data_IF_648047943581
#
_entry.id   IF_648047943581
#
_cell.length_a   1.000
_cell.length_b   1.000
_cell.length_c   1.000
_cell.angle_alpha   90.00
_cell.angle_beta   90.00
_cell.angle_gamma   90.00
#
_symmetry.space_group_name_H-M   'P 1'
#
loop_
_entity.id
_entity.type
_entity.pdbx_description
1 polymer ?
#
# COMPACT_ATOMS: atom_id res chain seq x y z
N UNK A 1 -33.53 25.42 18.30
CA UNK A 1 -33.31 26.91 17.83
C UNK A 1 -32.14 27.30 17.39
N UNK A 2 -31.97 27.66 15.68
CA UNK A 2 -30.57 27.78 14.90
C UNK A 2 -30.65 29.58 15.40
N UNK A 3 -29.55 29.78 15.91
CA UNK A 3 -29.11 31.23 16.26
C UNK A 3 -28.34 31.50 14.91
N UNK A 4 -28.97 32.50 14.05
CA UNK A 4 -28.34 32.53 12.95
C UNK A 4 -27.63 34.23 13.20
N UNK A 5 -25.83 34.48 13.43
CA UNK A 5 -25.78 34.93 13.66
C UNK A 5 -24.79 35.91 12.42
N UNK A 6 -25.53 37.25 12.33
CA UNK A 6 -25.15 37.79 10.84
C UNK A 6 -24.26 38.39 11.17
N UNK A 7 -22.65 38.07 10.89
CA UNK A 7 -21.51 39.11 10.79
C UNK A 7 -21.52 40.37 10.60
N UNK A 8 -22.28 40.39 9.40
CA UNK A 8 -21.92 41.72 8.88
C UNK A 8 -22.88 42.53 9.25
N UNK A 9 -23.85 42.20 10.10
CA UNK A 9 -24.21 43.43 10.90
C UNK A 9 -23.95 44.01 12.28
N UNK A 10 -22.45 43.38 12.41
CA UNK A 10 -21.61 43.61 13.65
C UNK A 10 -20.97 45.09 12.93
N UNK A 11 -20.72 46.08 14.40
CA UNK A 11 -19.83 47.41 13.91
C UNK A 11 -18.74 46.37 13.88
N UNK A 12 -17.94 47.13 13.27
CA UNK A 12 -16.15 46.81 13.24
C UNK A 12 -15.75 46.91 14.83
N UNK A 13 -16.05 47.53 15.80
CA UNK A 13 -15.72 47.94 17.18
C UNK A 13 -15.93 46.13 18.06
N UNK A 14 -17.18 46.20 17.55
CA UNK A 14 -17.70 45.06 18.67
C UNK A 14 -16.86 43.48 17.91
N UNK A 15 -16.62 43.54 16.48
CA UNK A 15 -15.60 42.33 15.85
C UNK A 15 -14.73 41.91 16.26
N UNK A 16 -13.99 43.25 17.20
CA UNK A 16 -12.80 42.75 18.16
C UNK A 16 -12.77 41.98 19.45
N UNK A 17 -13.88 42.22 19.74
CA UNK A 17 -14.52 41.78 21.00
C UNK A 17 -14.46 40.44 21.43
N UNK A 18 -15.01 40.07 20.02
CA UNK A 18 -15.93 38.59 20.15
C UNK A 18 -14.91 37.66 19.67
N UNK A 19 -14.34 36.90 20.88
CA UNK A 19 -13.72 35.69 20.79
C UNK A 19 -14.16 34.26 20.13
N UNK A 20 -13.89 33.85 18.74
CA UNK A 20 -14.49 32.83 18.47
C UNK A 20 -14.01 31.54 19.14
N UNK A 21 -15.15 31.42 19.92
CA UNK A 21 -15.62 29.95 20.69
C UNK A 21 -15.62 28.95 20.38
N UNK A 22 -15.30 28.82 18.80
CA UNK A 22 -15.52 27.40 18.58
C UNK A 22 -16.43 26.70 18.08
N UNK A 23 -17.19 27.62 17.66
CA UNK A 23 -18.67 27.58 16.54
C UNK A 23 -18.70 26.39 15.63
N UNK A 24 -19.00 25.04 16.13
CA UNK A 24 -19.25 23.92 14.84
C UNK A 24 -19.96 24.88 13.86
N UNK A 25 -19.59 24.88 12.51
CA UNK A 25 -20.14 24.89 11.44
C UNK A 25 -19.63 26.48 10.63
N UNK A 26 -18.43 26.80 11.48
CA UNK A 26 -18.03 28.58 11.02
C UNK A 26 -16.89 28.13 10.00
N UNK A 27 -16.60 28.97 8.89
CA UNK A 27 -15.89 28.54 8.03
C UNK A 27 -13.94 28.91 8.13
N UNK A 28 -12.97 28.90 8.00
CA UNK A 28 -12.14 29.18 8.41
C UNK A 28 -12.01 30.72 7.46
N UNK A 29 -11.73 32.06 8.02
CA UNK A 29 -11.04 32.09 9.70
C UNK A 29 -11.76 32.38 10.76
N UNK A 30 -12.63 31.70 10.51
CA UNK A 30 -14.51 32.32 11.42
C UNK A 30 -14.37 31.92 12.70
N UNK A 31 -13.69 30.91 12.55
CA UNK A 31 -13.53 29.97 13.98
C UNK A 31 -12.69 30.15 14.56
N UNK A 32 -12.46 29.20 15.61
CA UNK A 32 -11.54 29.62 16.71
C UNK A 32 -10.36 29.22 16.29
N UNK A 33 -8.94 30.12 16.61
CA UNK A 33 -7.59 29.41 16.46
C UNK A 33 -7.25 27.99 16.99
N UNK A 34 -8.05 28.04 18.29
CA UNK A 34 -7.52 26.82 18.56
C UNK A 34 -8.52 25.55 18.01
N UNK A 35 -9.44 25.85 17.17
CA UNK A 35 -10.30 24.26 16.39
C UNK A 35 -9.03 24.76 15.09
N UNK A 36 -8.79 25.14 14.78
CA UNK A 36 -7.44 25.18 13.10
C UNK A 36 -6.52 24.65 13.65
N UNK A 37 -6.04 24.97 14.61
CA UNK A 37 -4.59 23.67 15.53
C UNK A 37 -5.20 22.59 15.84
N UNK A 38 -6.16 22.16 16.20
CA UNK A 38 -6.79 20.59 16.41
C UNK A 38 -7.17 20.07 15.35
N UNK A 39 -7.23 20.93 14.02
CA UNK A 39 -7.78 20.40 12.78
C UNK A 39 -6.10 20.32 12.29
N UNK A 40 -5.24 20.73 12.25
CA UNK A 40 -3.92 20.72 11.42
C UNK A 40 -3.03 19.84 12.66
N UNK A 41 -3.11 19.56 13.88
CA UNK A 41 -2.45 18.88 14.73
C UNK A 41 -2.51 17.47 13.61
N UNK A 42 -4.04 17.45 13.96
CA UNK A 42 -4.82 15.58 13.71
C UNK A 42 -4.62 15.22 12.51
N UNK A 43 -3.73 16.01 11.42
CA UNK A 43 -2.99 15.91 10.07
C UNK A 43 -4.62 15.00 9.39
N UNK A 44 -5.07 15.60 9.14
CA UNK A 44 -6.51 15.00 8.28
C UNK A 44 -7.30 13.45 8.88
N UNK A 45 -6.90 13.38 10.36
CA UNK A 45 -7.69 11.95 10.98
C UNK A 45 -8.96 12.69 11.48
N UNK A 46 -10.26 12.71 10.16
CA UNK A 46 -11.13 13.22 10.38
C UNK A 46 -12.15 12.37 11.56
N UNK A 47 -11.69 11.10 11.21
CA UNK A 47 -12.61 10.66 12.74
C UNK A 47 -12.33 10.86 14.59
N UNK A 48 -10.80 10.64 14.37
CA UNK A 48 -10.04 11.52 15.75
C UNK A 48 -10.96 13.44 16.14
N UNK A 49 -10.64 13.97 14.46
CA UNK A 49 -11.36 15.27 14.86
C UNK A 49 -12.81 15.56 15.22
N UNK A 50 -13.66 14.52 14.56
CA UNK A 50 -15.30 14.97 14.57
C UNK A 50 -15.96 14.26 16.15
N UNK A 51 -14.99 12.88 16.56
CA UNK A 51 -15.22 12.31 17.87
C UNK A 51 -14.51 13.70 18.83
N UNK A 52 -13.76 13.36 19.27
CA UNK A 52 -12.96 14.22 20.28
C UNK A 52 -13.35 15.86 20.12
N UNK A 53 -12.84 16.36 19.19
CA UNK A 53 -13.10 17.77 18.99
C UNK A 53 -14.49 18.55 18.61
N UNK A 54 -15.24 17.50 17.48
CA UNK A 54 -16.79 18.19 17.71
C UNK A 54 -17.90 17.43 18.26
N UNK A 55 -17.19 16.71 19.23
CA UNK A 55 -17.84 15.62 20.42
C UNK A 55 -19.24 14.98 19.70
N UNK A 56 -18.95 14.46 18.65
CA UNK A 56 -19.93 14.28 17.53
C UNK A 56 -20.09 12.61 17.24
N UNK A 57 -21.06 12.06 17.93
CA UNK A 57 -20.83 10.44 18.13
C UNK A 57 -20.87 10.19 16.75
N UNK A 58 -19.89 8.93 16.26
CA UNK A 58 -20.12 8.43 15.25
C UNK A 58 -20.69 7.17 14.86
N UNK A 59 -21.55 7.17 13.99
CA UNK A 59 -22.91 5.90 13.65
C UNK A 59 -22.61 5.24 12.75
N UNK A 60 -23.11 3.93 13.05
CA UNK A 60 -23.20 3.24 12.51
C UNK A 60 -22.59 2.87 10.71
N UNK A 61 -23.54 4.38 10.22
CA UNK A 61 -23.57 4.76 8.95
C UNK A 61 -22.47 5.43 8.58
N UNK A 62 -21.58 5.75 9.31
CA UNK A 62 -20.61 6.72 8.95
C UNK A 62 -19.50 5.91 8.70
N UNK A 63 -18.76 6.62 7.58
CA UNK A 63 -17.33 5.86 6.66
C UNK A 63 -16.13 6.27 7.18
N UNK A 64 -15.21 5.68 6.55
CA UNK A 64 -13.64 5.77 7.22
C UNK A 64 -13.04 6.82 6.20
N UNK A 65 -14.10 6.69 4.76
CA UNK A 65 -13.43 7.45 3.71
C UNK A 65 -14.06 8.55 2.87
N UNK A 66 -13.81 9.62 3.20
CA UNK A 66 -14.56 11.18 2.28
C UNK A 66 -15.20 10.39 0.71
N UNK A 67 -16.94 10.64 0.86
CA UNK A 67 -16.91 10.02 -0.40
C UNK A 67 -16.81 11.52 -1.87
N UNK A 68 -16.36 12.41 -1.02
CA UNK A 68 -16.03 13.46 -2.12
C UNK A 68 -14.81 12.99 -2.54
N UNK A 69 -13.69 12.50 -2.01
CA UNK A 69 -12.37 12.33 -2.10
C UNK A 69 -12.37 11.15 -3.15
N UNK A 70 -13.06 10.09 -2.95
CA UNK A 70 -13.02 8.96 -3.81
C UNK A 70 -14.26 9.41 -5.19
N UNK A 71 -15.07 10.24 -5.65
CA UNK A 71 -15.28 10.53 -6.72
C UNK A 71 -14.61 11.59 -7.24
N UNK A 72 -13.73 11.96 -6.85
CA UNK A 72 -12.48 12.96 -7.55
C UNK A 72 -11.93 11.41 -7.95
N UNK A 73 -10.86 10.98 -7.39
CA UNK A 73 -10.05 10.06 -7.54
C UNK A 73 -10.54 9.19 -9.08
N UNK A 74 -11.84 8.49 -8.57
CA UNK A 74 -12.80 8.13 -9.69
C UNK A 74 -12.80 8.66 -10.91
N UNK A 75 -13.32 9.90 -11.22
CA UNK A 75 -12.73 11.02 -12.33
C UNK A 75 -11.87 11.02 -12.97
N UNK A 76 -10.43 11.03 -12.17
CA UNK A 76 -9.17 11.51 -12.48
C UNK A 76 -8.14 10.01 -12.85
N UNK A 77 -8.17 9.27 -11.84
CA UNK A 77 -7.00 8.57 -11.52
C UNK A 77 -7.63 6.82 -11.90
N UNK A 78 -9.01 6.42 -11.65
CA UNK A 78 -9.23 5.35 -11.85
C UNK A 78 -9.61 4.92 -13.83
N UNK A 79 -9.11 3.37 -14.53
CA UNK A 79 -8.93 3.42 -15.28
C UNK A 79 -8.61 2.09 -15.66
N UNK A 80 -9.00 1.70 -16.81
CA UNK A 80 -8.83 -0.17 -17.29
C UNK A 80 -6.76 0.06 -17.15
N UNK A 81 -6.57 -1.59 -16.37
CA UNK A 81 -5.16 -1.73 -16.70
C UNK A 81 -4.77 -1.91 -17.91
N UNK A 82 -3.34 -1.44 -18.11
CA UNK A 82 -2.75 -1.69 -19.18
C UNK A 82 -2.42 -3.44 -19.94
N UNK A 83 -2.49 -3.99 -18.74
CA UNK A 83 -2.26 -5.63 -18.80
C UNK A 83 -2.88 -6.31 -17.94
N UNK A 84 -3.57 -7.47 -18.52
CA UNK A 84 -4.21 -8.64 -17.58
C UNK A 84 -3.91 -9.90 -18.10
N UNK A 85 -3.14 -10.17 -17.19
CA UNK A 85 -2.78 -11.75 -17.10
C UNK A 85 -2.22 -12.55 -15.90
N UNK A 86 -1.09 -12.76 -15.91
CA UNK A 86 -0.51 -14.34 -14.82
C UNK A 86 1.15 -13.96 -15.34
N UNK A 87 1.49 -14.27 -13.46
CA UNK A 87 3.55 -14.18 -14.08
C UNK A 87 3.32 -16.21 -13.96
N UNK A 88 3.81 -16.82 -15.16
CA UNK A 88 4.68 -18.33 -15.06
C UNK A 88 6.00 -18.11 -13.82
N UNK A 89 5.28 -19.29 -13.08
CA UNK A 89 6.53 -19.15 -12.00
C UNK A 89 6.65 -20.45 -11.95
N UNK A 90 8.26 -20.98 -11.73
CA UNK A 90 8.44 -22.08 -11.70
C UNK A 90 9.15 -22.03 -10.24
N UNK A 91 9.39 -23.97 -9.52
CA UNK A 91 9.56 -24.04 -8.41
C UNK A 91 11.36 -25.04 -8.86
N UNK A 92 12.81 -24.91 -7.89
CA UNK A 92 13.43 -26.12 -8.18
C UNK A 92 12.57 -27.19 -7.16
N UNK A 93 13.51 -28.98 -7.76
CA UNK A 93 12.98 -29.71 -6.76
C UNK A 93 12.40 -29.83 -5.34
N UNK A 94 13.76 -28.78 -4.89
CA UNK A 94 13.38 -28.79 -3.66
C UNK A 94 11.81 -27.91 -3.13
N UNK A 95 11.18 -27.46 -4.18
CA UNK A 95 10.10 -26.68 -3.82
C UNK A 95 10.66 -25.37 -3.70
N UNK A 96 11.51 -24.61 -3.62
CA UNK A 96 11.97 -23.12 -3.63
C UNK A 96 11.55 -22.46 -5.06
N UNK A 97 11.16 -21.43 -4.96
CA UNK A 97 10.76 -20.38 -6.52
C UNK A 97 12.43 -20.27 -7.33
N UNK A 98 12.11 -20.57 -8.31
CA UNK A 98 13.00 -20.44 -9.33
C UNK A 98 13.16 -19.23 -9.90
N UNK A 99 13.80 -18.23 -9.29
CA UNK A 99 14.07 -16.68 -9.83
C UNK A 99 14.04 -16.58 -11.39
N UNK A 100 15.16 -17.65 -12.23
CA UNK A 100 15.57 -16.95 -13.30
C UNK A 100 14.29 -17.60 -14.65
N UNK A 101 13.36 -18.26 -14.59
CA UNK A 101 11.92 -18.17 -15.47
C UNK A 101 11.06 -17.40 -14.97
N UNK A 102 11.09 -16.73 -14.74
CA UNK A 102 9.72 -15.45 -14.11
C UNK A 102 9.06 -14.50 -15.70
N UNK A 103 8.24 -14.97 -15.90
CA UNK A 103 7.63 -14.03 -16.82
C UNK A 103 6.45 -13.79 -17.10
N UNK A 104 6.05 -12.38 -17.61
CA UNK A 104 4.37 -12.13 -17.78
C UNK A 104 3.76 -13.04 -18.98
N UNK A 105 2.67 -13.43 -18.62
CA UNK A 105 1.42 -14.35 -19.55
C UNK A 105 0.39 -13.35 -19.89
N UNK A 106 0.43 -12.97 -21.09
CA UNK A 106 -0.81 -12.21 -21.27
C UNK A 106 -1.98 -12.91 -21.24
N UNK A 107 -3.43 -12.64 -20.85
CA UNK A 107 -4.51 -13.07 -21.11
C UNK A 107 -4.81 -14.55 -20.44
N UNK A 108 -4.08 -14.99 -20.08
CA UNK A 108 -4.01 -16.21 -18.88
C UNK A 108 -4.58 -16.04 -17.86
N UNK A 109 -6.01 -16.56 -17.52
CA UNK A 109 -6.88 -16.69 -16.01
C UNK A 109 -7.43 -14.35 -15.85
N UNK A 110 -6.03 -14.04 -16.15
CA UNK A 110 -6.51 -12.52 -15.70
C UNK A 110 -6.30 -12.06 -14.47
N UNK A 111 -6.32 -12.56 -13.63
CA UNK A 111 -6.30 -12.30 -11.90
C UNK A 111 -4.58 -11.31 -11.47
N UNK A 112 -3.76 -11.30 -12.33
CA UNK A 112 -3.01 -10.17 -12.14
C UNK A 112 -3.47 -9.05 -13.27
N UNK A 113 -3.81 -7.79 -13.18
CA UNK A 113 -4.27 -6.25 -13.46
C UNK A 113 -2.61 -5.70 -13.37
N UNK A 114 -2.23 -5.31 -14.52
CA UNK A 114 -1.24 -4.20 -14.01
C UNK A 114 -1.43 -2.80 -14.70
N UNK A 115 -1.30 -1.74 -14.23
CA UNK A 115 -1.26 -0.14 -14.60
C UNK A 115 0.39 0.50 -14.76
N UNK A 116 0.44 0.72 -15.61
CA UNK A 116 1.84 0.87 -16.27
C UNK A 116 2.52 0.17 -17.31
N UNK A 117 3.74 1.00 -17.71
CA UNK A 117 4.52 0.33 -19.29
C UNK A 117 5.47 -1.15 -18.36
N UNK A 118 5.33 -2.03 -19.00
CA UNK A 118 6.30 -3.21 -18.65
C UNK A 118 7.57 -3.27 -19.86
N UNK A 119 8.82 -2.40 -20.04
CA UNK A 119 9.04 -2.42 -20.76
C UNK A 119 10.55 -4.21 -20.46
N UNK A 120 10.22 -4.77 -22.10
CA UNK A 120 11.08 -6.12 -21.71
C UNK A 120 9.84 -7.17 -20.82
N UNK A 121 8.83 -6.97 -20.47
CA UNK A 121 7.77 -7.52 -19.97
C UNK A 121 8.42 -7.59 -18.72
N UNK A 122 8.81 -6.83 -17.72
CA UNK A 122 9.09 -6.17 -16.52
C UNK A 122 8.63 -5.01 -15.80
N UNK A 123 8.26 -4.76 -15.00
CA UNK A 123 8.10 -3.24 -13.83
C UNK A 123 9.35 -2.58 -14.20
N UNK A 124 9.43 -1.09 -14.40
CA UNK A 124 10.71 -0.14 -14.35
C UNK A 124 11.91 -0.84 -13.25
N UNK A 125 12.86 -1.66 -13.20
CA UNK A 125 13.42 -2.01 -12.59
C UNK A 125 14.53 -1.10 -11.84
N UNK A 126 14.61 -0.13 -11.81
CA UNK A 126 14.84 0.94 -11.41
C UNK A 126 14.59 1.87 -9.77
N UNK A 127 13.08 1.30 -9.74
CA UNK A 127 11.81 1.92 -9.04
C UNK A 127 11.89 0.81 -7.87
N UNK A 128 11.31 1.10 -6.86
CA UNK A 128 11.38 0.35 -5.67
C UNK A 128 9.87 -0.33 -5.48
N UNK A 129 9.45 -1.65 -5.33
CA UNK A 129 7.87 -1.63 -5.38
C UNK A 129 7.96 -2.06 -3.52
N UNK A 130 6.47 -2.06 -3.57
CA UNK A 130 5.87 -2.91 -2.10
C UNK A 130 4.93 -3.59 -2.95
N UNK A 131 4.59 -4.68 -2.33
CA UNK A 131 3.79 -6.11 -2.79
C UNK A 131 3.28 -5.75 -1.12
N UNK A 132 1.73 -5.62 -0.89
CA UNK A 132 0.83 -5.73 0.01
C UNK A 132 -0.04 -6.65 0.08
N UNK A 133 -0.08 -7.05 1.18
CA UNK A 133 -1.09 -8.84 0.59
C UNK A 133 -1.81 -9.17 2.30
N UNK A 134 -3.27 -9.43 1.49
CA UNK A 134 -4.01 -10.00 2.55
C UNK A 134 -4.61 -11.29 2.41
N UNK A 135 -4.01 -12.53 3.16
CA UNK A 135 -3.97 -13.64 2.50
C UNK A 135 -5.33 -14.39 3.03
N UNK A 136 -6.39 -14.70 2.15
CA UNK A 136 -7.35 -15.62 2.59
C UNK A 136 -7.22 -17.39 2.16
N UNK A 137 -8.55 -17.73 3.14
CA UNK A 137 -8.24 -19.53 3.16
C UNK A 137 -7.94 -19.88 2.08
N UNK A 138 -8.41 -19.57 0.76
CA UNK A 138 -8.54 -20.34 -0.57
C UNK A 138 -10.10 -21.17 -0.79
N UNK A 139 -10.82 -21.02 -0.14
CA UNK A 139 -12.03 -21.86 -0.08
C UNK A 139 -13.46 -21.14 -0.83
N UNK A 140 -12.85 -19.93 -1.95
CA UNK A 140 -14.14 -19.31 -2.19
C UNK A 140 -14.77 -18.42 -1.82
N UNK A 141 -15.02 -18.05 -0.28
CA UNK A 141 -16.44 -16.82 0.70
C UNK A 141 -15.16 -15.64 0.68
N UNK A 142 -13.85 -15.85 0.75
CA UNK A 142 -12.94 -14.66 0.10
C UNK A 142 -11.72 -14.71 -0.54
N UNK A 143 -11.38 -13.36 -1.29
CA UNK A 143 -10.28 -13.48 -1.94
C UNK A 143 -8.98 -13.35 -0.78
N UNK A 144 -7.73 -14.05 -1.30
CA UNK A 144 -6.63 -13.53 -1.27
C UNK A 144 -6.25 -11.92 -1.80
N UNK A 145 -6.20 -10.76 -1.65
CA UNK A 145 -5.82 -10.13 -2.22
C UNK A 145 -4.00 -9.43 -2.19
N UNK A 146 -3.48 -8.87 -3.60
CA UNK A 146 -2.34 -8.72 -3.36
C UNK A 146 -2.27 -7.05 -3.94
N UNK A 147 -1.74 -6.26 -3.75
CA UNK A 147 -1.54 -4.89 -4.39
C UNK A 147 0.04 -4.81 -4.53
N UNK A 148 0.30 -4.21 -5.56
CA UNK A 148 1.53 -3.97 -5.82
C UNK A 148 1.89 -2.22 -6.15
N UNK A 149 2.32 -1.67 -5.08
CA UNK A 149 2.85 0.03 -4.99
C UNK A 149 4.28 0.28 -5.51
N UNK A 150 4.43 1.26 -6.52
CA UNK A 150 5.41 1.85 -6.92
C UNK A 150 5.75 3.27 -6.19
N UNK A 151 6.66 2.67 -4.88
CA UNK A 151 7.23 3.97 -4.19
C UNK A 151 7.67 5.41 -4.59
N UNK A 152 8.56 5.01 -6.28
CA UNK A 152 9.06 6.42 -7.05
C UNK A 152 7.98 6.68 -7.61
N UNK A 153 6.62 6.53 -8.04
CA UNK A 153 5.43 7.33 -8.51
C UNK A 153 4.08 7.44 -7.68
N UNK A 154 4.62 6.45 -6.53
CA UNK A 154 2.88 6.75 -5.50
C UNK A 154 2.04 5.60 -5.92
N UNK A 155 1.98 5.14 -6.66
CA UNK A 155 0.93 4.88 -7.46
C UNK A 155 0.74 3.10 -7.36
N UNK A 156 -0.42 2.62 -7.64
CA UNK A 156 -1.05 1.47 -7.04
C UNK A 156 -0.76 0.65 -8.82
N UNK A 157 0.57 0.27 -9.02
CA UNK A 157 0.88 -0.17 -10.25
C UNK A 157 0.24 -1.67 -10.77
N UNK A 158 0.48 -2.50 -9.20
CA UNK A 158 -0.92 -3.86 -9.72
C UNK A 158 -1.62 -4.17 -8.33
N UNK A 159 -2.58 -5.26 -9.40
CA UNK A 159 -3.74 -5.68 -8.23
C UNK A 159 -3.89 -7.18 -9.29
N UNK A 160 -3.74 -8.00 -7.58
CA UNK A 160 -4.54 -9.54 -7.64
C UNK A 160 -4.84 -10.28 -7.05
N UNK A 161 -6.21 -10.59 -7.29
CA UNK A 161 -7.26 -11.33 -6.39
C UNK A 161 -7.86 -12.89 -6.81
N UNK A 162 -8.13 -13.78 -5.53
CA UNK A 162 -8.51 -14.88 -6.30
C UNK A 162 -9.19 -15.31 -5.11
N UNK A 163 -10.05 -16.28 -5.11
CA UNK A 163 -10.94 -16.50 -4.00
C UNK A 163 -10.20 -17.81 -3.33
N UNK A 164 -9.57 -18.73 -4.55
CA UNK A 164 -9.42 -19.93 -4.51
C UNK A 164 -7.93 -20.40 -4.61
N UNK A 165 -6.99 -19.72 -4.52
CA UNK A 165 -6.00 -19.46 -3.72
C UNK A 165 -5.27 -19.95 -2.21
N UNK A 166 -4.40 -21.15 -1.76
CA UNK A 166 -4.67 -21.37 -1.09
C UNK A 166 -3.07 -20.44 -0.20
N UNK A 167 -3.36 -19.84 0.99
CA UNK A 167 -1.89 -19.46 1.40
C UNK A 167 -0.56 -19.75 1.36
N UNK A 168 -0.45 -20.81 1.15
CA UNK A 168 1.14 -21.39 1.01
C UNK A 168 1.05 -20.79 -0.52
N UNK A 169 0.19 -21.35 -1.65
CA UNK A 169 0.47 -21.34 -2.90
C UNK A 169 0.50 -19.32 -3.41
N UNK A 170 0.13 -18.92 -2.33
CA UNK A 170 -0.37 -17.55 -2.38
C UNK A 170 1.21 -16.65 -2.48
N UNK A 171 1.68 -17.12 -1.22
CA UNK A 171 3.25 -17.11 -0.80
C UNK A 171 4.49 -17.31 -2.09
N UNK A 172 3.66 -18.46 -2.77
CA UNK A 172 4.93 -18.45 -3.67
C UNK A 172 4.71 -17.74 -4.98
N UNK A 173 3.35 -17.30 -4.86
CA UNK A 173 3.09 -16.42 -6.42
C UNK A 173 3.32 -14.85 -5.85
N UNK A 174 3.36 -14.41 -4.78
CA UNK A 174 4.21 -13.39 -3.97
C UNK A 174 5.49 -12.87 -4.41
N UNK A 175 6.09 -14.41 -3.66
CA UNK A 175 7.60 -14.38 -4.28
C UNK A 175 8.13 -13.86 -5.89
N UNK A 176 7.50 -14.85 -6.50
CA UNK A 176 7.71 -14.39 -8.01
C UNK A 176 7.05 -13.42 -8.48
N UNK A 177 6.42 -12.51 -8.00
CA UNK A 177 5.86 -11.45 -8.49
C UNK A 177 6.90 -10.46 -7.67
N UNK A 178 7.57 -10.62 -6.55
CA UNK A 178 8.46 -9.65 -5.73
C UNK A 178 9.65 -9.78 -6.61
N UNK A 179 10.47 -10.91 -7.03
CA UNK A 179 11.17 -10.69 -8.11
C UNK A 179 11.19 -10.86 -9.41
N UNK A 180 9.95 -10.47 -9.93
CA UNK A 180 9.69 -10.03 -11.21
C UNK A 180 9.70 -8.41 -10.98
N UNK A 181 8.86 -7.95 -10.13
CA UNK A 181 8.95 -6.51 -9.53
C UNK A 181 10.45 -5.95 -9.76
N UNK A 182 11.15 -6.53 -8.57
CA UNK A 182 12.41 -5.75 -8.26
C UNK A 182 13.32 -5.56 -9.34
N UNK A 183 14.35 -4.96 -9.16
CA UNK A 183 15.49 -4.87 -9.81
C UNK A 183 16.71 -4.74 -9.12
N UNK A 184 17.04 -3.69 -8.85
CA UNK A 184 18.25 -3.36 -7.95
C UNK A 184 18.40 -3.94 -6.13
N UNK A 185 16.94 -3.70 -5.79
CA UNK A 185 16.46 -4.69 -4.65
C UNK A 185 15.23 -5.62 -5.01
N UNK A 186 14.53 -7.07 -4.72
CA UNK A 186 13.06 -7.56 -4.61
C UNK A 186 12.60 -6.53 -4.03
N UNK A 187 11.46 -6.40 -4.41
CA UNK A 187 10.43 -6.32 -3.91
C UNK A 187 9.93 -6.04 -2.07
N UNK A 188 9.39 -4.78 -1.66
CA UNK A 188 9.12 -5.01 0.12
C UNK A 188 8.17 -5.58 0.24
N UNK A 189 7.91 -7.01 0.84
CA UNK A 189 6.83 -7.79 1.11
C UNK A 189 6.16 -7.25 2.40
N UNK A 190 5.21 -6.87 2.50
CA UNK A 190 4.16 -7.08 3.53
C UNK A 190 2.59 -7.46 3.81
N UNK A 191 2.31 -8.01 4.49
CA UNK A 191 1.00 -9.09 4.91
C UNK A 191 0.27 -8.63 6.19
N UNK A 192 -0.92 -9.48 5.92
CA UNK A 192 -1.53 -9.40 7.42
C UNK A 192 -1.42 -10.99 7.48
N UNK A 193 -0.04 -10.93 8.75
CA UNK A 193 -0.07 -12.44 9.41
C UNK A 193 -1.18 -12.66 10.66
N UNK A 194 -1.93 -11.97 10.33
CA UNK A 194 -3.45 -12.77 11.73
C UNK A 194 -4.05 -13.23 11.13
N UNK A 195 -4.36 -14.48 12.01
CA UNK A 195 -5.04 -15.51 12.03
C UNK A 195 -4.31 -16.99 10.92
N UNK A 196 -5.36 -17.94 10.94
CA UNK A 196 -4.41 -19.13 10.22
C UNK A 196 -4.06 -18.62 9.13
N UNK A 197 -4.82 -18.40 8.04
CA UNK A 197 -4.51 -18.18 6.98
C UNK A 197 -2.74 -17.80 6.34
N UNK A 198 -2.98 -15.76 7.43
CA UNK A 198 -1.66 -15.06 7.56
C UNK A 198 -0.05 -15.97 8.00
N UNK A 199 -0.72 -16.85 9.21
CA UNK A 199 0.57 -18.12 9.83
C UNK A 199 0.95 -18.75 8.58
N UNK A 200 0.05 -19.41 8.26
CA UNK A 200 0.61 -20.43 6.96
C UNK A 200 1.37 -19.80 5.75
N UNK A 201 0.71 -18.98 5.16
CA UNK A 201 1.31 -17.68 4.41
C UNK A 201 2.93 -17.57 5.05
N UNK A 202 2.93 -17.14 6.20
CA UNK A 202 4.18 -16.63 6.65
C UNK A 202 5.58 -17.99 6.68
N UNK A 203 4.64 -19.08 7.11
CA UNK A 203 5.32 -20.32 7.22
C UNK A 203 6.42 -20.35 5.81
N UNK A 204 5.27 -20.34 4.20
CA UNK A 204 5.74 -20.40 3.20
C UNK A 204 6.99 -19.42 2.95
N UNK A 205 6.40 -18.62 3.21
CA UNK A 205 7.27 -17.12 2.71
C UNK A 205 9.08 -17.42 3.52
N UNK A 206 9.29 -17.85 4.68
CA UNK A 206 10.24 -18.13 5.44
C UNK A 206 10.85 -19.49 4.58
N UNK A 207 10.11 -20.40 4.51
CA UNK A 207 10.85 -21.53 3.46
C UNK A 207 11.26 -21.23 2.02
N UNK A 208 11.19 -20.00 1.41
CA UNK A 208 11.37 -19.27 0.87
C UNK A 208 12.79 -18.37 0.89
N UNK A 209 13.00 -18.16 2.16
CA UNK A 209 14.67 -17.02 3.01
C UNK A 209 13.74 -16.10 2.17
N UNK A 210 13.30 -15.37 2.14
CA UNK A 210 13.19 -14.06 1.07
C UNK A 210 13.42 -13.05 1.87
N UNK A 211 14.46 -12.24 1.63
CA UNK A 211 15.06 -11.41 2.72
C UNK A 211 14.24 -10.22 2.68
N UNK A 212 13.14 -9.91 2.00
CA UNK A 212 12.94 -7.93 2.20
C UNK A 212 11.31 -8.06 2.62
N UNK A 213 11.32 -8.44 3.83
CA UNK A 213 10.06 -8.43 4.91
C UNK A 213 9.79 -7.65 5.43
N UNK A 214 8.63 -7.26 5.70
CA UNK A 214 8.42 -6.48 6.64
C UNK A 214 8.01 -7.39 8.45
N UNK A 215 8.68 -5.98 9.37
CA UNK A 215 8.47 -6.68 10.85
C UNK A 215 8.24 -5.63 11.35
N UNK A 216 7.37 -6.16 12.17
CA UNK A 216 6.31 -4.94 13.49
C UNK A 216 7.01 -4.50 14.33
N UNK A 217 6.55 -3.16 13.88
CA UNK A 217 7.55 -2.15 14.99
C UNK A 217 6.15 -2.11 16.31
N UNK A 218 6.91 -1.59 17.23
CA UNK A 218 5.81 -0.85 18.64
C UNK A 218 5.95 0.95 18.01
N UNK A 219 4.73 1.41 17.78
CA UNK A 219 4.30 2.29 17.52
C UNK A 219 3.93 3.80 18.58
N UNK A 220 4.01 3.10 19.49
CA UNK A 220 3.89 3.51 21.24
C UNK A 220 5.34 4.19 21.61
N UNK A 221 6.25 3.57 21.10
CA UNK A 221 7.64 3.76 21.36
C UNK A 221 8.19 5.11 20.87
N UNK A 222 8.74 6.18 21.40
CA UNK A 222 9.45 6.65 20.87
C UNK A 222 10.48 6.18 20.04
N UNK A 223 11.50 5.02 20.05
CA UNK A 223 12.23 4.49 19.82
C UNK A 223 11.89 3.43 18.27
N UNK A 224 10.81 3.46 18.21
CA UNK A 224 9.82 2.31 17.17
C UNK A 224 10.89 1.13 17.03
N UNK A 225 11.24 0.11 18.32
CA UNK A 225 12.18 -1.16 17.96
C UNK A 225 11.60 -1.64 17.14
N UNK A 226 12.13 -2.60 16.35
CA UNK A 226 11.52 -3.80 15.42
C UNK A 226 11.69 -4.73 16.34
N UNK A 227 10.20 -5.56 16.29
CA UNK A 227 9.94 -6.64 16.92
C UNK A 227 10.14 -7.64 15.78
N UNK A 228 10.40 -9.50 16.79
CA UNK A 228 11.04 -10.52 16.16
C UNK A 228 9.34 -10.74 15.21
N UNK A 229 8.77 -10.37 15.35
CA UNK A 229 7.21 -10.45 14.43
C UNK A 229 7.41 -10.10 13.23
N UNK A 230 6.63 -11.29 12.10
CA UNK A 230 6.94 -10.97 10.66
C UNK A 230 5.69 -11.10 10.20
N UNK A 231 5.35 -9.79 9.25
CA UNK A 231 4.24 -9.12 8.89
C UNK A 231 3.10 -8.12 9.95
N UNK A 232 2.21 -7.26 9.32
CA UNK A 232 1.13 -6.87 10.52
C UNK A 232 0.28 -7.89 11.18
N UNK A 233 0.40 -7.56 12.21
CA UNK A 233 -0.90 -8.57 13.11
C UNK A 233 -1.80 -7.22 14.04
N UNK A 234 -3.15 -7.52 12.53
CA UNK A 234 -4.22 -6.69 13.61
C UNK A 234 -4.62 -6.42 14.59
N UNK A 235 -5.21 -5.76 15.38
CA UNK A 235 -6.58 -5.75 15.83
C UNK A 235 -7.55 -4.60 15.60
N UNK A 236 -8.72 -4.77 16.34
CA UNK A 236 -9.87 -3.87 15.81
C UNK A 236 -9.44 -2.27 15.89
N UNK A 237 -8.61 -1.77 16.43
CA UNK A 237 -8.17 -0.70 16.87
C UNK A 237 -6.50 -0.49 16.07
N UNK A 238 -5.62 -1.25 15.89
CA UNK A 238 -4.94 -0.99 14.74
C UNK A 238 -5.31 -1.48 13.21
N UNK A 239 -6.32 -1.55 12.82
CA UNK A 239 -7.16 -1.76 11.71
C UNK A 239 -7.69 -0.24 11.28
N UNK A 240 -8.57 0.25 12.28
CA UNK A 240 -8.90 1.88 12.44
C UNK A 240 -8.17 2.57 12.03
N UNK A 241 -6.38 2.37 12.91
CA UNK A 241 -5.27 3.29 12.39
C UNK A 241 -5.32 3.15 11.08
N UNK A 242 -4.85 2.12 10.71
CA UNK A 242 -4.56 1.47 9.07
C UNK A 242 -5.46 2.11 8.51
N UNK A 243 -6.63 2.33 8.30
CA UNK A 243 -7.78 2.59 7.35
C UNK A 243 -8.08 4.42 7.43
N UNK A 244 -7.35 4.71 8.63
CA UNK A 244 -7.56 6.52 8.72
C UNK A 244 -5.75 7.02 8.13
N UNK A 245 -4.92 6.18 8.45
CA UNK A 245 -3.68 6.64 7.39
C UNK A 245 -3.78 6.39 5.80
N UNK A 246 -4.88 5.42 5.03
CA UNK A 246 -4.91 5.04 4.10
C UNK A 246 -5.53 6.82 3.64
N UNK A 247 -7.11 7.06 4.71
CA UNK A 247 -7.54 7.68 3.70
C UNK A 247 -6.92 9.00 4.01
N UNK A 248 -5.89 9.24 4.30
CA UNK A 248 -5.11 10.32 4.92
C UNK A 248 -3.86 10.37 3.54
N UNK A 249 -3.65 8.85 2.98
CA UNK A 249 -2.89 9.01 1.54
C UNK A 249 -4.00 8.82 0.43
N UNK A 250 -5.14 8.95 0.26
CA UNK A 250 -5.99 9.10 -0.90
C UNK A 250 -6.23 10.19 -0.82
N UNK A 251 -6.00 10.88 0.40
CA UNK A 251 -6.89 12.42 0.05
C UNK A 251 -4.99 13.26 -0.63
N UNK A 252 -3.81 12.94 -0.14
CA UNK A 252 -2.86 12.76 -0.63
C UNK A 252 -2.28 12.76 -2.19
N UNK A 253 -2.81 11.91 -2.66
CA UNK A 253 -2.92 11.24 -3.85
C UNK A 253 -3.44 12.60 -4.82
N UNK A 254 -4.72 13.44 -4.43
CA UNK A 254 -5.53 13.74 -5.41
C UNK A 254 -4.50 15.54 -5.07
N UNK A 255 -3.34 15.79 -4.66
CA UNK A 255 -2.34 17.17 -4.65
C UNK A 255 -1.32 16.83 -5.58
N UNK A 256 -1.16 18.52 -6.40
CA UNK A 256 -0.28 18.38 -7.53
C UNK A 256 1.25 18.32 -6.55
N UNK A 257 1.52 19.04 -5.03
CA UNK A 257 2.30 18.67 -4.42
C UNK A 257 2.27 17.38 -3.93
N UNK A 258 2.84 16.44 -4.05
CA UNK A 258 2.92 14.97 -4.07
C UNK A 258 3.82 15.44 -2.61
N UNK A 259 3.52 15.52 -1.21
CA UNK A 259 4.65 15.21 -0.32
C UNK A 259 5.48 14.01 -0.31
N UNK A 260 6.35 14.08 0.55
CA UNK A 260 7.37 13.07 0.33
C UNK A 260 6.36 11.76 1.10
N UNK A 261 5.72 11.96 2.05
CA UNK A 261 4.95 11.25 3.07
C UNK A 261 3.49 10.98 2.78
N UNK A 262 3.23 9.84 2.71
CA UNK A 262 1.80 9.06 2.60
C UNK A 262 0.96 9.88 1.70
N UNK A 263 1.16 9.26 0.24
CA UNK A 263 0.19 9.80 -0.67
C UNK A 263 -0.09 8.47 -1.73
N UNK A 264 -1.15 8.16 -2.29
CA UNK A 264 -0.98 7.01 -2.81
C UNK A 264 -2.42 7.34 -4.07
N UNK A 265 -1.77 7.15 -5.59
CA UNK A 265 -2.69 7.26 -6.32
C UNK A 265 -3.12 5.79 -6.70
N UNK A 266 -4.62 5.63 -7.05
CA UNK A 266 -5.10 4.17 -6.85
C UNK A 266 -5.91 4.22 -8.39
N UNK A 267 -5.90 3.20 -9.07
CA UNK A 267 -6.15 2.90 -10.47
C UNK A 267 -7.28 2.15 -10.80
N UNK A 268 -7.32 0.78 -9.86
CA UNK A 268 -8.32 0.09 -9.43
C UNK A 268 -9.67 0.33 -9.16
N UNK A 269 -10.73 0.24 -10.05
CA UNK A 269 -12.36 0.17 -10.36
C UNK A 269 -12.76 -0.65 -8.73
N UNK A 270 -12.13 -1.79 -9.00
CA UNK A 270 -12.80 -2.96 -7.53
C UNK A 270 -12.50 -2.59 -6.34
N UNK A 271 -10.96 -1.88 -6.31
CA UNK A 271 -10.60 -1.30 -4.80
C UNK A 271 -11.36 0.07 -4.34
N UNK A 272 -11.61 0.64 -5.39
CA UNK A 272 -12.65 1.82 -5.10
C UNK A 272 -13.77 1.72 -4.91
N UNK A 273 -14.83 0.25 -5.50
CA UNK A 273 -15.87 0.16 -5.05
C UNK A 273 -16.05 -0.50 -3.67
N UNK A 274 -14.96 -1.09 -3.28
CA UNK A 274 -14.87 -1.58 -1.77
C UNK A 274 -14.65 -0.42 -0.93
N UNK A 275 -13.73 0.59 -1.18
CA UNK A 275 -13.84 1.45 -0.56
C UNK A 275 -14.71 2.45 -0.09
N UNK A 276 -15.64 2.46 -1.17
CA UNK A 276 -17.33 2.94 -1.12
C UNK A 276 -18.16 2.18 -0.25
N UNK A 277 -17.50 0.91 -0.21
CA UNK A 277 -18.70 -0.13 0.69
C UNK A 277 -18.30 -0.34 2.26
N UNK A 278 -17.31 0.64 2.56
CA UNK A 278 -16.56 0.63 3.66
C UNK A 278 -17.56 1.91 4.56
N UNK A 279 -17.67 0.74 6.00
CA UNK A 279 -18.73 1.48 7.08
C UNK A 279 -18.20 1.12 8.58
N UNK A 280 -18.05 2.06 9.88
CA UNK A 280 -18.07 1.94 11.58
C UNK A 280 -19.08 0.92 11.91
N UNK A 281 -18.69 -0.42 12.37
CA UNK A 281 -19.76 -1.13 12.91
C UNK A 281 -20.34 -0.14 13.95
N UNK A 282 -21.50 -0.65 14.44
CA UNK A 282 -22.37 -0.09 15.63
C UNK A 282 -21.63 0.22 16.66
N UNK A 283 -20.80 -0.66 17.33
CA UNK A 283 -20.61 -0.16 18.60
C UNK A 283 -19.01 0.71 18.80
N UNK A 284 -19.03 1.43 17.32
CA UNK A 284 -18.25 2.64 17.63
C UNK A 284 -16.70 1.70 17.30
N UNK A 285 -16.46 0.67 17.12
CA UNK A 285 -15.13 0.13 16.90
C UNK A 285 -14.81 -1.28 16.16
N UNK A 286 -13.64 -0.56 15.10
CA UNK A 286 -13.35 -1.51 13.95
C UNK A 286 -14.61 -1.43 12.44
N UNK A 287 -13.89 -0.62 11.62
CA UNK A 287 -14.75 -0.63 10.59
C UNK A 287 -14.79 -2.31 9.46
N UNK A 288 -16.05 -2.19 8.90
CA UNK A 288 -15.96 -3.34 8.31
C UNK A 288 -16.87 -3.35 6.61
N UNK A 289 -16.95 -3.84 5.57
CA UNK A 289 -17.56 -3.66 4.45
C UNK A 289 -19.21 -3.59 5.16
N UNK A 290 -20.06 -2.51 4.33
CA UNK A 290 -21.23 -2.71 4.70
C UNK A 290 -22.10 -3.90 4.41
N UNK A 291 -21.78 -4.62 3.62
CA UNK A 291 -22.46 -6.36 3.16
C UNK A 291 -22.30 -6.95 4.45
N UNK A 292 -21.38 -6.49 5.18
CA UNK A 292 -20.71 -7.52 6.25
C UNK A 292 -21.77 -7.20 7.60
N UNK A 293 -21.96 -5.75 7.67
CA UNK A 293 -23.16 -5.38 8.71
C UNK A 293 -24.19 -5.95 9.17
N UNK A 294 -25.37 -6.32 8.04
CA UNK A 294 -26.03 -6.59 7.99
C UNK A 294 -27.01 -8.23 8.15
N UNK A 295 -26.03 -9.19 7.63
CA UNK A 295 -26.05 -10.44 7.52
C UNK A 295 -24.77 -11.44 8.12
N UNK A 296 -25.34 -12.68 8.73
CA UNK A 296 -26.45 -13.61 9.12
C UNK A 296 -26.48 -14.74 7.83
N UNK A 297 -25.74 -14.34 6.53
CA UNK A 297 -25.69 -15.08 5.54
C UNK A 297 -24.92 -15.14 4.38
N UNK A 298 -24.33 -16.23 4.57
CA UNK A 298 -23.03 -16.59 4.72
C UNK A 298 -22.41 -16.55 2.62
N UNK A 299 -23.29 -15.84 1.71
CA UNK A 299 -23.18 -15.81 0.60
C UNK A 299 -22.14 -14.49 0.05
N UNK A 300 -21.04 -14.90 -0.83
CA UNK A 300 -20.30 -13.69 -1.59
C UNK A 300 -20.33 -12.59 -1.00
N UNK A 301 -19.61 -12.38 0.39
CA UNK A 301 -19.55 -11.01 1.10
C UNK A 301 -18.09 -10.07 0.55
N UNK A 302 -18.56 -8.84 0.07
CA UNK A 302 -17.48 -8.48 -0.32
C UNK A 302 -16.47 -8.39 0.68
N UNK A 303 -15.43 -8.79 0.77
CA UNK A 303 -14.85 -9.05 2.39
C UNK A 303 -13.91 -7.45 2.81
N UNK A 304 -13.37 -6.88 1.73
CA UNK A 304 -12.67 -5.52 2.22
C UNK A 304 -11.51 -5.67 1.88
N UNK A 305 -10.88 -7.06 1.60
CA UNK A 305 -9.28 -7.95 1.15
C UNK A 305 -8.47 -6.62 0.56
N UNK A 306 -9.29 -6.13 -0.79
CA UNK A 306 -8.15 -4.93 -1.44
C UNK A 306 -7.70 -4.07 -0.71
N UNK A 307 -8.84 -3.33 0.19
CA UNK A 307 -8.60 -1.96 1.20
C UNK A 307 -7.90 -2.59 2.23
N UNK A 308 -7.40 -3.28 2.47
CA UNK A 308 -6.44 -3.86 3.75
C UNK A 308 -5.15 -3.90 3.10
N UNK A 309 -5.10 -4.49 2.04
CA UNK A 309 -4.07 -4.56 0.78
C UNK A 309 -3.16 -2.88 0.73
N UNK A 310 -4.29 -2.09 0.58
CA UNK A 310 -4.00 -0.68 0.28
C UNK A 310 -3.44 0.25 1.66
N UNK A 311 -4.25 -0.05 2.89
CA UNK A 311 -3.21 0.16 3.90
C UNK A 311 -2.37 -0.36 4.36
N UNK A 312 -1.70 -1.54 4.03
CA UNK A 312 -0.75 -2.09 4.72
C UNK A 312 0.45 -1.67 3.37
N UNK A 313 0.15 -1.22 2.10
CA UNK A 313 1.24 -0.48 1.35
C UNK A 313 1.60 0.81 1.63
N UNK A 314 0.45 1.46 2.63
CA UNK A 314 0.91 3.23 2.75
C UNK A 314 1.64 3.17 3.77
N UNK A 315 1.32 1.76 4.75
CA UNK A 315 2.33 1.33 5.97
C UNK A 315 3.69 1.46 6.33
N UNK A 316 3.92 0.63 4.91
CA UNK A 316 5.25 -0.06 4.09
C UNK A 316 5.86 1.16 3.87
N UNK A 317 4.81 1.91 3.21
CA UNK A 317 6.03 3.35 2.52
C UNK A 317 6.88 3.97 3.73
N UNK A 318 6.67 3.61 4.87
CA UNK A 318 7.46 4.23 5.85
C UNK A 318 8.76 3.89 6.20
N UNK A 319 9.31 2.40 5.43
CA UNK A 319 10.29 1.28 5.75
C UNK A 319 10.61 1.53 4.28
N UNK A 320 10.16 2.45 2.75
CA UNK A 320 10.63 2.23 2.11
C UNK A 320 11.57 3.71 1.06
N UNK A 321 11.93 3.31 0.99
CA UNK A 321 13.09 4.62 0.26
C UNK A 321 12.67 4.76 -1.17
N UNK A 322 12.29 5.67 -1.86
CA UNK A 322 12.49 5.62 -3.18
C UNK A 322 13.38 5.28 -4.07
N UNK A 323 13.36 4.20 -5.41
CA UNK A 323 14.90 2.91 -6.09
C UNK A 323 15.18 5.03 -6.22
N UNK A 324 16.53 4.76 -6.08
CA UNK A 324 17.61 5.63 -6.59
C UNK A 324 19.14 4.51 -7.53
N UNK A 325 18.68 4.78 -9.30
CA UNK A 325 19.62 4.13 -9.76
C UNK A 325 21.24 4.89 -9.53
N UNK A 326 20.98 6.44 -9.25
CA UNK A 326 22.02 7.21 -9.15
C UNK A 326 23.47 6.54 -8.34
N UNK A 327 22.71 6.00 -7.15
CA UNK A 327 23.95 5.52 -6.22
C UNK A 327 23.73 3.90 -6.45
N UNK A 328 23.38 3.32 -6.89
CA UNK A 328 24.07 1.97 -7.60
C UNK A 328 25.38 1.73 -7.48
N UNK A 329 26.01 2.02 -6.46
CA UNK A 329 27.79 1.59 -7.09
C UNK A 329 27.85 0.21 -7.44
N UNK A 330 27.28 -0.68 -7.13
CA UNK A 330 27.65 -1.97 -7.72
C UNK A 330 26.14 -2.42 -8.13
N UNK A 331 26.35 -2.98 -9.90
CA UNK A 331 24.99 -3.47 -10.40
C UNK A 331 25.09 -5.07 -9.84
N UNK A 332 23.51 -5.17 -9.49
CA UNK A 332 23.68 -6.30 -8.92
C UNK A 332 24.27 -7.74 -9.91
N UNK A 333 24.51 -8.70 -8.98
CA UNK A 333 25.43 -9.61 -9.48
C UNK A 333 24.86 -10.39 -11.06
N UNK A 334 23.68 -10.49 -11.07
CA UNK A 334 22.76 -11.29 -12.65
C UNK A 334 22.09 -10.17 -13.47
N UNK A 335 22.92 -8.68 -13.36
CA UNK A 335 22.70 -7.66 -14.49
C UNK A 335 23.74 -7.90 -15.45
N UNK A 336 23.04 -7.37 -16.46
CA UNK A 336 23.76 -7.06 -17.63
C UNK A 336 24.99 -6.47 -17.16
N UNK A 337 24.87 -5.04 -16.51
CA UNK A 337 26.31 -4.44 -16.83
C UNK A 337 26.76 -5.39 -15.71
N UNK A 338 26.92 -6.08 -14.37
CA UNK A 338 27.64 -7.04 -13.80
C UNK A 338 27.98 -7.99 -14.56
N UNK A 339 27.59 -8.50 -15.68
CA UNK A 339 27.98 -9.24 -16.73
C UNK A 339 28.84 -9.28 -17.92
N UNK A 340 28.74 -7.64 -18.41
CA UNK A 340 29.84 -7.13 -18.95
C UNK A 340 30.86 -6.39 -18.29
N UNK A 341 30.41 -5.99 -17.49
CA UNK A 341 32.12 -5.70 -16.38
C UNK A 341 33.22 -6.80 -16.25
N UNK A 342 31.83 -7.61 -15.49
CA UNK A 342 33.03 -8.97 -15.68
C UNK A 342 33.56 -9.98 -17.13
N UNK A 343 32.88 -9.54 -17.99
CA UNK A 343 33.72 -9.93 -19.19
C UNK A 343 34.96 -9.37 -19.70
N UNK A 344 34.81 -7.73 -19.50
CA UNK A 344 35.74 -6.78 -19.44
C UNK A 344 36.73 -7.31 -19.09
N UNK A 345 36.75 -7.72 -17.29
CA UNK A 345 37.59 -8.21 -16.36
C UNK A 345 38.58 -9.38 -16.71
N UNK A 346 38.04 -10.46 -17.12
CA UNK A 346 38.50 -11.34 -18.11
C UNK A 346 39.57 -10.90 -19.47
N UNK A 347 38.80 -10.45 -20.13
CA UNK A 347 39.19 -9.93 -21.31
C UNK A 347 40.71 -8.69 -20.97
N UNK A 348 40.66 -8.29 -20.10
CA UNK A 348 41.82 -7.38 -19.64
C UNK A 348 43.00 -8.48 -18.86
N UNK A 349 42.51 -9.39 -18.03
CA UNK A 349 43.34 -10.84 -17.39
C UNK A 349 43.67 -11.44 -18.69
N UNK A 350 43.07 -11.74 -19.63
CA UNK A 350 43.88 -12.52 -20.83
C UNK A 350 44.67 -11.66 -21.63
N UNK A 351 44.55 -9.95 -21.93
CA UNK A 351 45.62 -9.48 -22.61
C UNK A 351 46.05 -9.54 -22.06
N UNK A 352 46.62 -8.71 -20.49
CA UNK A 352 47.35 -8.75 -19.85
C UNK A 352 48.56 -10.23 -19.54
N UNK A 353 47.63 -11.07 -19.51
CA UNK A 353 48.65 -12.55 -19.70
C UNK A 353 49.29 -12.37 -21.21
N UNK A 354 48.37 -12.25 -22.34
CA UNK A 354 49.54 -12.30 -23.38
C UNK A 354 50.66 -11.45 -23.04
N UNK A 355 50.16 -9.88 -23.01
CA UNK A 355 51.53 -9.10 -22.28
C UNK A 355 52.51 -9.77 -21.84
N UNK A 356 52.24 -9.96 -20.74
CA UNK A 356 53.26 -10.74 -20.15
C UNK A 356 54.06 -12.02 -20.80
N UNK A 357 53.41 -12.45 -21.59
CA UNK A 357 54.17 -14.02 -22.40
C UNK A 357 54.96 -13.45 -23.47
N UNK A 358 54.53 -12.37 -24.10
CA UNK A 358 55.37 -11.56 -25.14
C UNK A 358 56.59 -11.05 -24.17
N UNK A 359 56.63 -10.12 -23.41
CA UNK A 359 57.96 -9.66 -22.74
C UNK A 359 59.01 -11.47 -22.36
N UNK A 360 58.30 -12.65 -22.19
CA UNK A 360 59.09 -13.56 -21.54
C UNK A 360 59.45 -14.52 -22.33
N UNK A 361 59.60 -14.47 -24.25
CA UNK A 361 59.71 -15.12 -24.77
C UNK A 361 60.22 -13.87 -25.79
#
# INVERSE_FOLDING_TARGET
MKIKINYEALPDELKKLFIADGCKNLPKPLRSKWHDYQELRRKGNRRDFISNVWATPMGASDTPFDHTILEEIKKKDIRDPDYKGELYITQYSNGIMNTENIRYMPGVMGRLQWWGKLPFGRPEQRHNYIIAIDPSYGLGSANSAIMIYDRNTYEQVGMWADANTKPEKLADIVVGMAYWCGGIRPAYIIWDAGGGCGTMFTNRLVFHRYPYIYTQRREDSKTRKQMKKWGWIGNAKKKDDLLGELAIALSGGLTEDIGEYKSIIIHDKDLLDELLDYVFRDSGVGAVVSKKADLSTGALERHGDRVITAGLAVLACKEQLKGNWETAENPPPNSFQARFNCEEEKQKKENRGFEIRRYLY
#
